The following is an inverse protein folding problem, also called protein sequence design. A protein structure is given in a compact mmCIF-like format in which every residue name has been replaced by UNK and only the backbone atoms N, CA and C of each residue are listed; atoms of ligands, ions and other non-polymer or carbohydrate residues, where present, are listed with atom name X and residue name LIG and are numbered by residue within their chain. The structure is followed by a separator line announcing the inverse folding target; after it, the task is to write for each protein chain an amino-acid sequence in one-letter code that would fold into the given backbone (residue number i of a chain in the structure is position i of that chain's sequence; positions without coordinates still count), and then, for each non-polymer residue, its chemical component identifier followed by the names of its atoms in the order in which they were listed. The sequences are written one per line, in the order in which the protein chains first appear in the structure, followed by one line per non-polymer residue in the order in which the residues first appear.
data_IF_357784945954
#
_entry.id   IF_357784945954
#
_cell.length_a   1.000
_cell.length_b   1.000
_cell.length_c   1.000
_cell.angle_alpha   90.00
_cell.angle_beta   90.00
_cell.angle_gamma   90.00
#
_symmetry.space_group_name_H-M   'P 1'
#
loop_
_entity.id
_entity.type
_entity.pdbx_description
1 polymer ?
#
# COMPACT_ATOMS: atom_id res chain seq x y z
N UNK A 1 -4.04 3.35 -6.79
CA UNK A 1 -3.92 4.43 -5.74
C UNK A 1 -2.49 3.69 -4.88
N UNK A 2 -2.74 2.66 -4.20
CA UNK A 2 -1.84 1.41 -3.92
C UNK A 2 -0.73 1.40 -4.56
N UNK A 3 -0.58 0.88 -5.80
CA UNK A 3 0.29 0.35 -6.72
C UNK A 3 1.28 1.94 -7.04
N UNK A 4 0.41 2.87 -7.18
CA UNK A 4 1.41 4.49 -7.30
C UNK A 4 2.10 4.40 -6.10
N UNK A 5 1.79 3.77 -4.71
CA UNK A 5 2.32 4.21 -3.51
C UNK A 5 3.70 3.30 -3.65
N UNK A 6 3.66 2.34 -3.64
CA UNK A 6 4.56 0.75 -3.54
C UNK A 6 5.57 0.95 -4.81
N UNK A 7 5.49 1.40 -6.23
CA UNK A 7 6.12 2.22 -7.14
C UNK A 7 7.33 2.77 -6.96
N UNK A 8 6.67 3.96 -5.71
CA UNK A 8 6.98 4.94 -5.72
C UNK A 8 8.19 4.67 -4.30
N UNK A 9 8.20 4.50 -3.08
CA UNK A 9 8.68 3.88 -2.10
C UNK A 9 10.06 3.07 -2.77
N UNK A 10 9.99 2.25 -4.23
CA UNK A 10 11.30 1.05 -4.46
C UNK A 10 12.05 1.90 -5.24
N UNK A 11 12.09 3.28 -5.86
CA UNK A 11 13.11 3.95 -6.67
C UNK A 11 13.78 4.94 -5.44
N UNK A 12 13.28 5.52 -4.78
CA UNK A 12 13.95 5.92 -3.37
C UNK A 12 14.91 5.69 -2.52
N UNK A 13 15.07 4.57 -2.57
CA UNK A 13 16.20 3.92 -1.75
C UNK A 13 17.77 3.86 -2.50
N UNK A 14 17.43 4.19 -3.92
CA UNK A 14 18.84 3.75 -4.11
C UNK A 14 19.76 5.10 -4.64
N UNK A 15 19.57 6.33 -3.90
CA UNK A 15 20.71 7.85 -4.25
C UNK A 15 21.03 7.97 -3.16
N UNK A 16 22.57 8.75 -3.10
CA UNK A 16 23.53 8.70 -2.07
C UNK A 16 23.15 10.41 -0.82
N UNK A 17 22.85 10.42 0.38
CA UNK A 17 23.19 11.23 1.09
C UNK A 17 23.28 12.88 0.86
N UNK A 18 24.75 12.58 0.06
CA UNK A 18 25.40 13.94 -0.04
C UNK A 18 25.12 14.86 0.06
N UNK A 19 23.80 14.77 -1.21
CA UNK A 19 22.96 16.36 -2.16
C UNK A 19 22.15 16.59 -1.04
N UNK A 20 21.35 16.42 0.72
CA UNK A 20 20.58 16.71 1.35
C UNK A 20 21.10 17.54 2.11
N UNK A 21 22.70 17.52 2.58
CA UNK A 21 22.79 18.47 3.75
C UNK A 21 23.46 20.24 3.07
N UNK A 22 23.69 20.23 1.67
CA UNK A 22 23.79 21.22 0.88
C UNK A 22 22.72 22.64 0.62
N UNK A 23 21.16 21.91 1.26
CA UNK A 23 20.34 22.68 0.47
C UNK A 23 19.50 22.94 2.35
N UNK A 24 20.19 22.73 2.93
CA UNK A 24 19.27 22.81 4.74
C UNK A 24 20.10 23.78 5.29
N UNK A 25 21.25 24.76 4.82
CA UNK A 25 22.23 25.02 5.90
C UNK A 25 22.19 27.03 5.52
N UNK A 26 21.23 27.27 4.94
CA UNK A 26 20.87 28.76 5.15
C UNK A 26 19.51 28.90 5.74
N UNK A 27 19.07 29.53 6.90
CA UNK A 27 18.54 30.82 7.58
C UNK A 27 19.07 30.60 9.16
N UNK A 28 19.68 31.65 9.39
CA UNK A 28 19.69 32.48 10.66
C UNK A 28 18.64 33.38 11.52
N UNK A 29 18.05 33.10 12.73
CA UNK A 29 17.62 34.21 13.48
C UNK A 29 16.38 35.06 13.16
N UNK A 30 15.26 34.82 14.00
CA UNK A 30 14.90 35.73 15.24
C UNK A 30 13.53 35.71 15.86
N UNK A 31 12.89 35.27 17.13
CA UNK A 31 12.10 34.60 17.78
C UNK A 31 10.83 34.89 17.76
N UNK A 32 10.74 36.34 17.37
CA UNK A 32 8.79 36.68 16.77
C UNK A 32 7.92 36.75 16.10
N UNK A 33 8.76 36.15 15.13
CA UNK A 33 8.12 35.72 14.14
C UNK A 33 7.45 34.14 13.44
N UNK A 34 7.94 33.44 14.74
CA UNK A 34 7.84 31.89 14.66
C UNK A 34 6.20 31.51 14.47
N UNK A 35 5.49 32.26 15.19
CA UNK A 35 3.51 31.60 14.90
C UNK A 35 3.02 32.50 13.29
N UNK A 36 3.63 33.16 13.34
CA UNK A 36 2.99 33.54 12.03
C UNK A 36 3.89 33.04 10.48
N UNK A 37 4.93 32.56 10.42
CA UNK A 37 5.55 31.73 9.69
C UNK A 37 5.18 30.18 10.35
N UNK A 38 4.73 29.69 11.02
CA UNK A 38 4.33 28.75 11.18
C UNK A 38 2.87 28.29 10.32
N UNK A 39 2.15 29.86 10.76
CA UNK A 39 0.86 29.29 10.33
C UNK A 39 0.40 29.63 8.40
N UNK A 40 1.60 30.55 8.26
CA UNK A 40 1.85 30.75 6.50
C UNK A 40 2.36 29.48 5.83
N UNK A 41 3.66 28.82 6.75
CA UNK A 41 3.70 27.43 6.12
C UNK A 41 2.69 26.16 6.20
N UNK A 42 1.78 26.36 7.23
CA UNK A 42 0.87 25.53 7.10
C UNK A 42 -0.39 25.59 6.25
N UNK A 43 -0.16 26.63 6.22
CA UNK A 43 -1.54 27.36 4.87
C UNK A 43 -0.79 26.56 3.60
N UNK A 44 -0.02 26.75 3.08
CA UNK A 44 0.61 26.36 2.06
C UNK A 44 0.49 25.00 1.81
N UNK A 45 1.39 24.30 2.76
CA UNK A 45 1.37 22.49 2.63
C UNK A 45 -0.22 22.48 2.65
N UNK A 46 -0.92 23.27 3.27
CA UNK A 46 -2.66 22.11 3.26
C UNK A 46 -3.26 22.58 1.70
N UNK A 47 -2.72 23.97 1.27
CA UNK A 47 -3.27 23.72 -0.15
C UNK A 47 -2.61 23.01 -1.37
N UNK A 48 -1.44 23.12 -1.00
CA UNK A 48 -0.92 21.98 -1.49
C UNK A 48 -0.92 20.56 -1.55
N UNK A 49 -0.95 20.05 -0.41
CA UNK A 49 -1.88 18.56 -0.59
C UNK A 49 -3.46 18.33 -0.84
N UNK A 50 -3.61 19.76 -0.88
CA UNK A 50 -5.55 19.74 -1.73
C UNK A 50 -5.13 19.77 -2.92
N UNK A 51 -4.31 20.56 -3.89
CA UNK A 51 -3.81 20.58 -5.17
C UNK A 51 -3.61 18.93 -5.51
N UNK A 52 -2.36 18.46 -4.99
CA UNK A 52 -2.16 17.18 -5.16
C UNK A 52 -2.99 16.17 -5.35
N UNK A 53 -3.96 16.22 -4.59
CA UNK A 53 -5.61 15.18 -4.42
C UNK A 53 -5.78 15.50 -5.38
N UNK A 54 -6.04 17.09 -5.85
CA UNK A 54 -6.93 17.28 -7.21
C UNK A 54 -6.30 16.95 -8.65
N UNK A 55 -5.31 16.82 -8.89
CA UNK A 55 -4.26 16.28 -9.47
C UNK A 55 -3.90 14.80 -10.00
N UNK A 56 -3.80 14.16 -8.70
CA UNK A 56 -4.29 12.66 -8.30
C UNK A 56 -5.58 12.00 -8.75
N UNK A 57 -6.78 12.83 -8.50
CA UNK A 57 -8.27 12.36 -8.72
C UNK A 57 -8.10 12.64 -10.36
N UNK A 58 -7.79 13.74 -11.17
CA UNK A 58 -7.82 14.03 -12.41
C UNK A 58 -7.16 12.74 -12.86
N UNK A 59 -6.02 12.90 -12.80
CA UNK A 59 -4.81 11.74 -13.48
C UNK A 59 -5.50 10.22 -13.47
N UNK A 60 -6.21 9.98 -11.93
CA UNK A 60 -6.87 8.41 -11.73
C UNK A 60 -8.38 8.81 -12.90
N UNK A 61 -9.10 9.51 -12.90
CA UNK A 61 -10.18 9.72 -14.30
C UNK A 61 -10.13 9.87 -15.05
N UNK A 62 -8.49 10.35 -16.32
CA UNK A 62 -8.20 10.00 -17.61
C UNK A 62 -7.85 8.60 -17.38
N UNK A 63 -6.99 8.06 -16.39
CA UNK A 63 -6.23 7.07 -16.62
C UNK A 63 -7.02 5.79 -16.74
N UNK A 64 -8.42 6.00 -16.01
CA UNK A 64 -9.36 5.19 -16.23
C UNK A 64 -10.70 5.47 -17.60
N UNK A 65 -10.93 6.61 -18.23
CA UNK A 65 -10.88 7.04 -19.51
C UNK A 65 -10.12 6.05 -20.11
N UNK A 66 -9.16 6.27 -20.51
CA UNK A 66 -7.73 5.37 -21.38
C UNK A 66 -7.51 4.61 -21.48
N UNK A 67 -8.36 3.19 -20.37
CA UNK A 67 -8.60 2.03 -20.22
C UNK A 67 -9.70 1.61 -20.92
N UNK A 68 -10.77 2.22 -20.91
CA UNK A 68 -12.39 1.76 -21.35
C UNK A 68 -12.14 1.75 -22.74
N UNK A 69 -10.64 2.62 -23.56
CA UNK A 69 -10.89 2.31 -24.96
C UNK A 69 -9.30 1.29 -25.45
N UNK A 70 -8.63 1.09 -24.22
CA UNK A 70 -7.66 0.14 -24.90
C UNK A 70 -7.86 -1.30 -24.50
N UNK A 71 -8.15 -1.33 -23.43
CA UNK A 71 -8.68 -2.92 -22.73
C UNK A 71 -7.13 -3.73 -22.45
N UNK A 72 -5.79 -2.88 -23.07
CA UNK A 72 -5.14 -3.99 -22.74
C UNK A 72 -4.58 -4.43 -21.41
N UNK A 73 -4.78 -3.60 -20.15
CA UNK A 73 -3.96 -3.67 -19.36
C UNK A 73 -5.23 -3.62 -18.22
N UNK A 74 -4.88 -3.95 -16.74
CA UNK A 74 -5.90 -4.14 -15.86
C UNK A 74 -5.43 -2.24 -15.16
N UNK A 75 -6.40 -1.47 -14.82
CA UNK A 75 -6.49 -0.40 -14.34
C UNK A 75 -5.53 -0.19 -13.19
N UNK A 76 -5.43 -0.91 -12.08
CA UNK A 76 -4.12 -0.67 -11.54
C UNK A 76 -2.96 -0.91 -11.38
N UNK A 77 -3.08 -1.90 -12.59
CA UNK A 77 -1.04 -2.73 -13.55
C UNK A 77 -0.94 -0.27 -13.91
N UNK A 78 -1.75 -0.29 -14.83
CA UNK A 78 -1.93 1.67 -15.53
C UNK A 78 -1.54 1.97 -14.68
N UNK A 79 -1.95 2.18 -13.47
CA UNK A 79 -1.58 3.22 -12.30
C UNK A 79 -0.01 2.80 -11.75
N UNK A 80 0.04 2.12 -11.19
CA UNK A 80 1.15 1.49 -10.76
C UNK A 80 2.30 2.14 -11.81
N UNK A 81 2.45 1.55 -13.45
CA UNK A 81 3.16 1.93 -14.34
C UNK A 81 3.65 3.21 -14.17
N UNK A 82 2.39 4.61 -14.44
CA UNK A 82 2.43 5.96 -14.67
C UNK A 82 3.10 6.62 -13.46
N UNK A 83 2.83 5.82 -12.33
CA UNK A 83 3.36 6.25 -11.24
C UNK A 83 4.74 5.76 -10.98
N UNK A 84 5.54 5.22 -11.36
CA UNK A 84 6.93 4.82 -11.87
C UNK A 84 7.56 5.59 -12.74
N UNK A 85 6.60 5.94 -14.28
CA UNK A 85 6.94 7.23 -14.49
C UNK A 85 7.16 8.39 -14.34
N UNK A 86 5.89 8.43 -14.11
CA UNK A 86 5.97 10.14 -13.03
C UNK A 86 7.19 10.28 -11.75
N UNK A 87 7.51 9.25 -11.12
CA UNK A 87 9.04 9.31 -10.44
C UNK A 87 9.94 9.33 -10.63
N UNK A 88 10.04 8.48 -11.82
CA UNK A 88 11.47 8.70 -12.48
C UNK A 88 11.54 10.02 -13.29
N UNK A 89 10.55 10.67 -13.80
CA UNK A 89 10.75 12.03 -14.45
C UNK A 89 10.43 13.14 -13.36
N UNK A 90 10.15 12.60 -11.74
CA UNK A 90 10.53 13.63 -11.38
C UNK A 90 12.20 13.75 -10.55
N UNK A 91 12.96 12.45 -10.54
CA UNK A 91 13.84 12.35 -10.06
C UNK A 91 14.95 12.57 -11.35
N UNK A 92 14.33 12.18 -12.72
CA UNK A 92 15.70 12.39 -13.90
C UNK A 92 15.47 13.67 -14.47
N UNK A 93 13.97 14.20 -14.76
CA UNK A 93 13.86 15.15 -15.27
C UNK A 93 14.06 16.83 -14.59
N UNK A 94 14.26 17.89 -15.24
CA UNK A 94 13.81 19.17 -14.75
C UNK A 94 12.05 19.30 -14.09
N UNK A 95 11.47 18.93 -13.19
CA UNK A 95 10.22 18.85 -13.55
C UNK A 95 9.64 20.12 -12.35
N UNK A 96 10.63 20.52 -11.42
CA UNK A 96 10.44 21.89 -10.84
C UNK A 96 8.91 21.39 -10.09
N UNK A 97 7.74 21.76 -10.12
CA UNK A 97 6.25 21.67 -9.67
C UNK A 97 5.91 19.79 -9.34
N UNK A 98 6.97 19.23 -9.79
CA UNK A 98 6.35 17.90 -9.84
C UNK A 98 7.24 17.14 -8.41
N UNK A 99 8.90 17.56 -8.52
CA UNK A 99 9.45 17.40 -7.75
C UNK A 99 9.34 18.27 -6.24
N UNK A 100 8.66 18.85 -6.44
CA UNK A 100 8.02 19.31 -4.59
C UNK A 100 6.86 18.57 -4.24
N UNK A 101 5.90 18.30 -5.12
CA UNK A 101 4.83 17.30 -4.76
C UNK A 101 5.16 15.75 -4.89
N UNK A 102 6.36 15.34 -5.13
CA UNK A 102 6.80 14.29 -4.45
C UNK A 102 7.83 14.17 -3.60
N UNK A 103 8.38 15.19 -3.11
CA UNK A 103 9.29 14.91 -1.93
C UNK A 103 8.01 15.48 -0.99
N UNK A 104 7.21 16.32 -1.17
CA UNK A 104 6.16 16.81 0.43
C UNK A 104 5.50 15.35 0.20
N UNK A 105 4.69 14.25 -1.06
CA UNK A 105 4.72 12.83 -0.54
C UNK A 105 5.53 12.47 0.39
N UNK A 106 6.64 12.19 -0.05
CA UNK A 106 7.42 11.32 0.42
C UNK A 106 8.03 11.59 2.14
N UNK A 107 7.20 12.60 2.16
CA UNK A 107 7.05 12.83 3.81
C UNK A 107 6.48 11.98 4.51
N UNK A 108 5.13 11.78 3.77
CA UNK A 108 3.88 11.40 4.15
C UNK A 108 4.59 10.26 4.98
N UNK A 109 3.97 9.12 6.17
CA UNK A 109 4.36 7.96 6.77
C UNK A 109 3.27 6.95 6.00
N UNK A 110 3.74 5.65 5.49
CA UNK A 110 2.65 4.51 4.90
C UNK A 110 2.06 4.33 6.02
N UNK A 111 2.98 4.00 7.03
CA UNK A 111 1.73 3.38 8.24
C UNK A 111 0.67 4.11 8.66
N UNK A 112 0.74 5.82 8.33
CA UNK A 112 -0.14 6.57 8.82
C UNK A 112 -1.41 6.76 7.67
N UNK A 113 -0.88 6.32 6.21
CA UNK A 113 -1.51 5.96 5.30
C UNK A 113 -2.57 4.46 5.16
N UNK A 114 -1.96 3.26 5.65
CA UNK A 114 -2.45 2.22 5.99
C UNK A 114 -3.44 2.51 7.02
N UNK A 115 -2.93 3.01 8.37
CA UNK A 115 -3.97 3.22 9.59
C UNK A 115 -5.42 4.09 9.08
N UNK A 116 -5.10 5.02 7.88
CA UNK A 116 -6.30 5.73 7.53
C UNK A 116 -6.89 5.26 6.95
N UNK A 117 -6.58 4.62 5.81
CA UNK A 117 -7.56 3.96 4.72
C UNK A 117 -7.86 2.35 4.65
N UNK A 118 -7.27 1.64 5.57
CA UNK A 118 -7.58 0.23 5.53
C UNK A 118 -8.59 0.08 6.59
N UNK A 119 -9.17 0.53 7.51
CA UNK A 119 -10.07 0.45 7.92
C UNK A 119 -11.64 1.14 7.24
N UNK A 120 -11.61 1.88 6.32
CA UNK A 120 -13.19 2.46 5.70
C UNK A 120 -13.18 1.04 4.59
N UNK A 121 -11.90 0.95 3.80
CA UNK A 121 -11.44 0.05 2.71
C UNK A 121 -12.39 -1.38 3.13
N UNK A 122 -11.54 -1.73 4.49
CA UNK A 122 -12.51 -2.92 5.05
C UNK A 122 -13.83 -3.29 5.55
N UNK A 123 -14.52 -2.06 5.90
CA UNK A 123 -15.63 -1.73 6.14
C UNK A 123 -16.70 -1.89 4.88
N UNK A 124 -16.33 -1.03 3.69
CA UNK A 124 -16.84 -0.80 2.55
C UNK A 124 -17.47 -2.33 2.00
N UNK A 125 -15.72 -2.97 2.28
CA UNK A 125 -16.22 -4.50 1.51
C UNK A 125 -16.63 -5.41 2.55
N UNK A 126 -17.42 -5.22 3.46
CA UNK A 126 -17.76 -5.60 4.47
C UNK A 126 -19.25 -5.48 4.03
N UNK A 127 -19.81 -4.39 3.91
CA UNK A 127 -21.36 -3.24 3.57
C UNK A 127 -21.78 -4.21 2.22
N UNK A 128 -20.26 -4.30 1.47
CA UNK A 128 -21.12 -4.91 0.11
C UNK A 128 -21.21 -6.10 -0.01
N UNK A 129 -20.87 -6.93 1.24
CA UNK A 129 -20.68 -8.59 1.06
C UNK A 129 -22.41 -9.35 1.10
N UNK A 130 -22.20 -9.56 0.44
CA UNK A 130 -23.84 -10.45 0.89
C UNK A 130 -23.96 -11.54 1.56
N UNK A 131 -24.51 -11.12 3.04
CA UNK A 131 -24.52 -11.54 4.35
C UNK A 131 -25.14 -13.10 3.63
N UNK A 132 -26.62 -13.59 3.47
CA UNK A 132 -27.29 -14.74 3.30
C UNK A 132 -26.00 -15.30 2.38
N UNK A 133 -25.55 -15.17 1.41
CA UNK A 133 -24.64 -16.20 0.58
C UNK A 133 -23.44 -16.72 1.82
N UNK A 134 -22.90 -15.60 2.05
CA UNK A 134 -21.40 -15.90 3.01
C UNK A 134 -22.21 -16.65 4.23
N UNK A 135 -23.14 -16.23 5.03
CA UNK A 135 -24.08 -17.70 6.40
C UNK A 135 -23.51 -18.75 6.06
N UNK A 136 -23.95 -19.42 4.61
CA UNK A 136 -24.01 -20.57 3.89
C UNK A 136 -22.36 -20.76 3.38
N UNK A 137 -21.52 -20.60 2.92
CA UNK A 137 -20.24 -20.62 2.48
C UNK A 137 -19.07 -20.56 3.35
N UNK A 138 -19.00 -19.70 4.59
CA UNK A 138 -18.27 -19.12 6.03
C UNK A 138 -17.00 -20.03 5.58
N UNK A 139 -17.27 -21.82 5.80
CA UNK A 139 -16.13 -22.58 6.20
C UNK A 139 -15.39 -22.57 5.27
N UNK A 140 -15.68 -22.65 3.76
CA UNK A 140 -14.92 -22.26 3.09
C UNK A 140 -14.23 -21.45 2.55
N UNK A 141 -14.53 -20.24 2.77
CA UNK A 141 -14.07 -18.76 2.79
C UNK A 141 -12.94 -18.80 3.78
N UNK A 142 -13.40 -19.39 5.06
CA UNK A 142 -12.23 -19.12 6.28
C UNK A 142 -11.31 -19.87 5.93
N UNK A 143 -11.46 -21.51 5.74
CA UNK A 143 -10.63 -22.39 5.44
C UNK A 143 -9.55 -21.99 4.28
N UNK A 144 -10.33 -21.28 3.05
CA UNK A 144 -9.58 -20.53 2.14
C UNK A 144 -8.57 -19.15 2.32
N UNK A 145 -9.51 -18.70 3.22
CA UNK A 145 -8.45 -17.11 4.03
C UNK A 145 -7.56 -17.43 4.68
N UNK A 146 -7.43 -18.33 5.73
CA UNK A 146 -6.18 -18.89 6.75
C UNK A 146 -5.73 -19.52 6.42
N UNK A 147 -6.05 -20.65 6.26
CA UNK A 147 -5.39 -21.92 5.33
C UNK A 147 -3.92 -21.56 4.14
N UNK A 148 -4.88 -21.11 2.77
CA UNK A 148 -4.42 -20.84 1.69
C UNK A 148 -3.48 -19.74 1.94
N UNK A 149 -3.75 -18.61 2.95
CA UNK A 149 -2.64 -17.35 3.23
C UNK A 149 -2.07 -17.86 4.02
N UNK A 150 -1.80 -18.19 5.12
CA UNK A 150 -0.89 -19.30 5.68
C UNK A 150 0.26 -20.28 5.28
N UNK A 151 -0.49 -20.87 4.34
CA UNK A 151 -0.08 -21.42 3.38
C UNK A 151 1.20 -20.78 2.25
N UNK A 152 0.61 -19.85 1.69
CA UNK A 152 0.98 -18.91 0.51
C UNK A 152 1.99 -18.20 1.62
N UNK A 153 2.11 -17.58 2.94
CA UNK A 153 3.19 -16.90 3.75
C UNK A 153 4.23 -17.57 3.77
N UNK A 154 4.17 -18.88 4.07
CA UNK A 154 5.36 -19.95 4.46
C UNK A 154 6.17 -20.47 2.97
N UNK A 155 5.51 -20.79 1.96
CA UNK A 155 5.69 -20.94 1.02
C UNK A 155 6.45 -19.57 0.30
N UNK A 156 6.24 -18.27 0.35
CA UNK A 156 7.42 -17.29 -0.14
C UNK A 156 8.17 -17.02 0.80
N UNK A 157 7.81 -17.24 2.06
CA UNK A 157 9.09 -17.01 3.35
C UNK A 157 10.30 -17.95 2.52
N UNK A 158 10.03 -19.29 2.87
CA UNK A 158 10.58 -20.37 2.57
C UNK A 158 11.52 -19.83 1.18
N UNK A 159 10.76 -19.71 -0.02
CA UNK A 159 11.08 -19.23 -1.15
C UNK A 159 12.26 -17.87 -1.03
N UNK A 160 12.02 -17.02 -0.45
CA UNK A 160 12.61 -15.98 -0.50
C UNK A 160 13.77 -16.11 0.33
N UNK A 161 14.09 -17.14 0.91
CA UNK A 161 15.03 -17.95 2.42
C UNK A 161 16.21 -18.23 1.59
N UNK A 162 15.54 -19.25 0.42
CA UNK A 162 16.47 -19.97 -0.53
C UNK A 162 17.13 -19.31 -1.43
N UNK A 163 15.95 -18.50 -2.34
CA UNK A 163 16.43 -18.11 -3.80
C UNK A 163 17.05 -17.03 -4.06
N UNK A 164 16.99 -15.89 -3.01
CA UNK A 164 17.67 -14.93 -2.54
C UNK A 164 19.13 -15.05 -1.98
N UNK A 165 20.05 -15.76 -2.95
CA UNK A 165 21.20 -16.07 -2.48
C UNK A 165 22.31 -15.34 -1.53
N UNK A 166 21.89 -13.97 -2.36
CA UNK A 166 22.84 -12.71 -2.18
C UNK A 166 22.24 -11.64 -0.48
N UNK A 167 21.13 -12.43 0.11
CA UNK A 167 20.56 -11.19 1.16
C UNK A 167 20.56 -12.33 2.25
N UNK A 168 21.27 -12.37 3.07
CA UNK A 168 20.99 -13.57 3.92
C UNK A 168 20.01 -12.91 5.28
N UNK A 169 18.88 -12.70 4.84
CA UNK A 169 17.73 -12.42 5.31
C UNK A 169 17.17 -13.62 6.14
N UNK A 170 17.04 -13.07 7.30
CA UNK A 170 16.41 -13.60 8.99
C UNK A 170 15.20 -14.32 8.57
N UNK A 171 14.63 -15.43 9.46
CA UNK A 171 13.35 -15.90 9.19
C UNK A 171 12.31 -14.99 9.23
N UNK A 172 12.71 -14.35 10.24
CA UNK A 172 11.78 -13.09 10.83
C UNK A 172 11.32 -11.97 9.36
N UNK A 173 12.39 -11.36 8.83
CA UNK A 173 12.34 -10.73 7.74
C UNK A 173 11.76 -11.75 6.39
N UNK A 174 11.94 -13.02 6.17
CA UNK A 174 11.12 -13.70 5.35
C UNK A 174 9.46 -13.71 5.52
N UNK A 175 8.92 -14.17 6.84
CA UNK A 175 7.86 -14.21 7.16
C UNK A 175 7.04 -13.05 7.15
N UNK A 176 7.68 -11.57 7.40
CA UNK A 176 7.20 -10.48 7.16
C UNK A 176 6.98 -10.08 5.65
N UNK A 177 7.99 -10.22 4.67
CA UNK A 177 7.84 -10.50 3.27
C UNK A 177 6.73 -10.76 2.43
N UNK A 178 6.75 -12.42 3.20
CA UNK A 178 5.62 -13.56 2.96
C UNK A 178 4.53 -12.73 3.25
N UNK A 179 4.28 -12.16 3.98
CA UNK A 179 3.13 -11.64 4.80
C UNK A 179 2.74 -10.73 3.94
N UNK A 180 3.25 -9.48 3.27
CA UNK A 180 2.57 -8.20 2.16
C UNK A 180 2.89 -9.45 1.46
N UNK A 181 3.06 -9.98 0.76
CA UNK A 181 2.89 -10.67 -0.56
C UNK A 181 1.68 -11.40 -0.93
N UNK A 182 1.31 -12.14 0.17
CA UNK A 182 0.23 -12.83 0.40
C UNK A 182 -1.05 -12.47 0.21
N UNK A 183 -1.27 -10.88 1.03
CA UNK A 183 -2.53 -10.37 0.72
C UNK A 183 -3.09 -10.04 -0.55
N UNK A 184 -4.76 -10.64 -1.12
CA UNK A 184 -4.81 -10.66 -2.48
C UNK A 184 -6.04 -9.92 -3.20
N UNK A 185 -5.24 -8.90 -3.88
CA UNK A 185 -6.69 -8.08 -4.60
C UNK A 185 -7.66 -8.63 -5.65
N UNK A 186 -9.23 -9.27 -5.32
CA UNK A 186 -9.90 -10.47 -6.12
C UNK A 186 -10.46 -8.82 -7.33
N UNK A 187 -9.96 -7.66 -6.91
CA UNK A 187 -11.61 -6.78 -8.03
C UNK A 187 -11.58 -7.03 -9.48
N UNK A 188 -10.40 -7.32 -10.08
CA UNK A 188 -10.25 -7.47 -11.14
C UNK A 188 -10.74 -8.86 -11.74
N UNK A 189 -10.54 -9.91 -10.84
CA UNK A 189 -10.86 -11.15 -11.07
C UNK A 189 -12.43 -11.55 -11.18
N UNK A 190 -12.62 -10.24 -10.17
CA UNK A 190 -14.41 -10.56 -9.62
C UNK A 190 -15.12 -9.86 -10.98
N UNK A 191 -14.48 -9.10 -11.00
CA UNK A 191 -15.29 -8.30 -12.13
C UNK A 191 -15.13 -9.22 -13.49
N UNK A 192 -14.06 -9.80 -13.94
CA UNK A 192 -13.71 -10.89 -15.08
C UNK A 192 -14.64 -11.67 -15.08
N UNK A 193 -14.96 -12.66 -14.03
CA UNK A 193 -15.64 -13.80 -13.48
C UNK A 193 -17.45 -13.22 -13.55
N UNK A 194 -17.79 -12.33 -13.41
CA UNK A 194 -19.44 -11.63 -13.38
C UNK A 194 -19.81 -11.70 -14.95
N UNK A 195 -18.49 -11.01 -15.76
CA UNK A 195 -18.97 -10.73 -17.09
C UNK A 195 -19.09 -12.68 -17.70
N UNK A 196 -18.48 -13.56 -17.48
CA UNK A 196 -18.24 -14.39 -17.58
C UNK A 196 -19.10 -14.98 -17.06
N UNK A 197 -20.57 -14.94 -16.25
CA UNK A 197 -21.81 -15.55 -16.10
C UNK A 197 -21.70 -16.40 -14.96
N UNK A 198 -20.56 -15.99 -13.84
CA UNK A 198 -20.03 -16.78 -13.00
C UNK A 198 -21.16 -16.84 -11.89
N UNK A 199 -20.89 -17.87 -11.14
CA UNK A 199 -22.48 -17.86 -9.96
C UNK A 199 -21.79 -16.91 -8.93
N UNK A 200 -23.16 -15.99 -7.97
CA UNK A 200 -22.95 -14.88 -7.20
C UNK A 200 -22.37 -15.85 -6.12
N UNK A 201 -22.23 -16.90 -6.01
CA UNK A 201 -21.70 -17.74 -4.22
C UNK A 201 -20.28 -17.46 -4.82
N UNK A 202 -19.46 -17.98 -6.18
CA UNK A 202 -18.06 -17.60 -6.29
C UNK A 202 -17.39 -16.52 -6.19
N UNK A 203 -18.12 -15.35 -6.52
CA UNK A 203 -17.82 -13.81 -5.89
C UNK A 203 -18.39 -13.39 -4.71
N UNK A 204 -19.10 -13.92 -4.13
CA UNK A 204 -19.08 -14.16 -2.46
C UNK A 204 -17.52 -14.51 -1.71
N UNK A 205 -17.44 -15.83 -2.48
CA UNK A 205 -16.33 -16.35 -1.68
C UNK A 205 -15.37 -16.28 -1.93
N UNK A 206 -14.68 -15.32 -3.04
CA UNK A 206 -13.62 -15.04 -3.39
C UNK A 206 -13.60 -13.30 -3.07
N UNK A 207 -14.60 -12.63 -2.74
CA UNK A 207 -14.36 -11.07 -1.99
C UNK A 207 -14.58 -11.64 -0.62
N UNK A 208 -15.09 -12.49 0.03
CA UNK A 208 -14.94 -12.93 1.38
C UNK A 208 -13.22 -13.57 1.58
N UNK A 209 -12.43 -14.31 0.67
CA UNK A 209 -11.61 -14.88 1.32
C UNK A 209 -10.39 -13.55 1.37
N UNK A 210 -10.67 -12.88 -0.05
CA UNK A 210 -9.43 -11.85 0.01
C UNK A 210 -9.95 -10.66 1.21
N UNK A 211 -11.04 -10.62 1.88
CA UNK A 211 -11.35 -9.40 2.96
C UNK A 211 -10.62 -10.24 4.33
N UNK A 212 -11.14 -11.57 4.43
CA UNK A 212 -10.42 -11.97 5.60
C UNK A 212 -9.06 -12.62 5.23
N UNK A 213 -8.38 -13.02 4.39
CA UNK A 213 -6.87 -12.83 3.82
C UNK A 213 -6.27 -11.83 4.23
N UNK A 214 -6.71 -10.47 4.01
CA UNK A 214 -6.15 -8.86 3.88
C UNK A 214 -6.10 -8.89 5.43
N UNK A 215 -7.30 -8.73 6.39
CA UNK A 215 -6.81 -8.68 7.76
C UNK A 215 -5.99 -9.99 8.34
N UNK A 216 -5.91 -11.33 8.26
CA UNK A 216 -4.68 -11.84 8.56
C UNK A 216 -3.13 -11.78 8.14
N UNK A 217 -3.44 -11.06 7.06
CA UNK A 217 -2.07 -10.86 6.21
C UNK A 217 -1.47 -9.99 7.20
N UNK A 218 -2.03 -8.51 7.17
CA UNK A 218 -1.51 -7.41 8.31
C UNK A 218 -1.34 -8.10 9.56
N UNK A 219 -2.11 -8.63 10.32
CA UNK A 219 -1.69 -9.20 11.55
C UNK A 219 -0.67 -9.50 11.59
N UNK A 220 -0.07 -10.80 10.48
CA UNK A 220 1.23 -11.40 10.66
C UNK A 220 2.48 -10.51 10.11
N UNK A 221 1.79 -9.47 9.19
CA UNK A 221 2.83 -8.57 9.27
C UNK A 221 3.12 -7.57 10.33
N UNK A 222 2.33 -7.33 11.21
CA UNK A 222 2.78 -6.55 12.40
C UNK A 222 3.60 -7.46 13.42
N UNK A 223 2.90 -8.55 13.83
CA UNK A 223 4.03 -9.63 14.26
C UNK A 223 5.40 -9.48 14.05
N UNK A 224 5.66 -10.01 12.77
CA UNK A 224 7.00 -10.41 12.27
C UNK A 224 7.82 -8.82 11.79
N UNK A 225 6.82 -7.67 11.83
CA UNK A 225 7.70 -6.27 11.76
C UNK A 225 8.10 -5.99 13.27
N UNK A 226 7.53 -6.18 14.48
CA UNK A 226 7.87 -6.04 15.87
C UNK A 226 8.99 -6.88 16.03
N UNK A 227 8.82 -8.16 15.66
CA UNK A 227 10.19 -9.49 15.88
C UNK A 227 11.48 -9.06 15.47
N UNK A 228 11.37 -8.32 14.14
CA UNK A 228 12.05 -8.15 13.82
C UNK A 228 12.95 -6.39 13.96
N UNK A 229 11.68 -5.40 14.61
CA UNK A 229 12.53 -4.10 14.88
C UNK A 229 12.81 -4.05 16.40
N UNK A 230 12.41 -5.20 17.77
CA UNK A 230 12.70 -5.72 18.57
C UNK A 230 12.99 -7.23 19.11
N UNK A 231 14.40 -7.56 18.92
CA UNK A 231 14.38 -9.48 19.07
C UNK A 231 14.30 -9.94 20.16
N UNK A 232 13.14 -9.38 21.16
CA UNK A 232 12.97 -10.09 22.14
C UNK A 232 11.09 -10.37 21.28
N UNK A 233 11.45 -11.39 21.43
CA UNK A 233 9.87 -11.99 20.96
C UNK A 233 8.34 -11.21 21.77
N UNK A 234 7.33 -11.00 20.88
CA UNK A 234 6.23 -10.24 21.56
C UNK A 234 5.66 -11.57 22.18
N UNK A 235 5.22 -11.64 23.45
CA UNK A 235 4.22 -12.06 23.86
C UNK A 235 2.82 -12.33 23.61
N UNK A 236 2.17 -13.40 23.14
CA UNK A 236 0.85 -13.49 22.56
C UNK A 236 -0.62 -12.64 23.32
N UNK A 237 -0.11 -11.92 24.36
CA UNK A 237 -1.10 -11.20 25.33
C UNK A 237 -0.56 -9.81 24.62
N UNK A 238 0.21 -9.70 24.34
CA UNK A 238 0.55 -8.14 23.72
C UNK A 238 0.03 -7.89 22.15
N UNK A 239 0.33 -9.13 21.12
CA UNK A 239 -0.01 -8.70 20.20
C UNK A 239 -1.57 -8.54 19.86
N UNK A 240 -2.62 -8.96 21.12
CA UNK A 240 -3.82 -9.11 21.26
C UNK A 240 -4.59 -7.73 21.78
N UNK A 241 -3.55 -6.84 22.39
CA UNK A 241 -3.68 -5.82 23.41
C UNK A 241 -3.31 -4.39 22.51
N UNK A 242 -2.96 -4.37 21.59
CA UNK A 242 -2.62 -3.13 20.87
C UNK A 242 -3.26 -3.31 19.42
#
# INVERSE_FOLDING_TARGET
FFALILAFGLLATTMPTAKWVALSGSTTTSSDHSTENADILQRDVAEDAVLLAFFALILGTFLRWLNRKTHLLPYTSMMFLFGIALGAWAIYGDAGLLEYATEEYRLIDPHLMLHIFIPPLLFLSGMEANIRVFKFIKWQIFTMAFLGTGLSIVLTAVLVKYAFFGYAWDWGVCFMFGSIVSATDPVAVVALLGELGAPVALGTLIDGEALFNDGAAAVVFFIFKDFVASPVAPTAGEVVAK
#
